data_IF_810144355292
#
_entry.id   IF_810144355292
#
_cell.length_a   1.000
_cell.length_b   1.000
_cell.length_c   1.000
_cell.angle_alpha   90.00
_cell.angle_beta   90.00
_cell.angle_gamma   90.00
#
_symmetry.space_group_name_H-M   'P 1'
#
loop_
_entity.id
_entity.type
_entity.pdbx_description
1 polymer ?
#
# COMPACT_ATOMS: atom_id res chain seq x y z
N UNK A 1 -11.55 -11.19 -9.11
CA UNK A 1 -10.40 -11.74 -8.59
C UNK A 1 -9.73 -10.93 -8.01
N UNK A 2 -8.86 -10.76 -6.47
CA UNK A 2 -7.47 -10.18 -7.03
C UNK A 2 -6.19 -10.73 -7.82
N UNK A 3 -4.98 -9.97 -8.25
CA UNK A 3 -3.99 -10.11 -8.38
C UNK A 3 -3.06 -9.17 -7.01
N UNK A 4 -2.29 -10.73 -6.73
CA UNK A 4 -0.90 -10.60 -5.60
C UNK A 4 0.32 -10.15 -6.56
N UNK A 5 0.58 -9.36 -6.65
CA UNK A 5 2.02 -8.91 -7.57
C UNK A 5 3.25 -9.31 -7.17
N UNK A 6 3.31 -10.58 -7.65
CA UNK A 6 5.04 -11.44 -6.89
C UNK A 6 5.88 -10.96 -7.87
N UNK A 7 6.86 -9.84 -7.27
CA UNK A 7 8.35 -9.39 -8.17
C UNK A 7 9.17 -9.87 -7.58
N UNK A 8 9.11 -10.83 -6.28
CA UNK A 8 10.47 -11.43 -5.79
C UNK A 8 10.75 -10.09 -4.76
N UNK A 9 10.02 -9.63 -4.09
CA UNK A 9 9.96 -8.89 -3.11
C UNK A 9 8.37 -8.39 -2.29
N UNK A 10 8.46 -9.30 -1.89
CA UNK A 10 7.31 -9.22 -0.50
C UNK A 10 6.93 -10.66 0.21
N UNK A 11 5.78 -10.47 1.45
CA UNK A 11 5.79 -11.17 2.44
C UNK A 11 4.41 -12.02 1.60
N UNK A 12 4.36 -12.77 0.64
CA UNK A 12 3.00 -12.85 -0.17
C UNK A 12 2.13 -13.69 0.49
N UNK A 13 2.94 -14.63 1.43
CA UNK A 13 2.00 -15.94 2.37
C UNK A 13 1.65 -14.81 3.46
N UNK A 14 1.80 -13.83 3.69
CA UNK A 14 1.10 -13.43 4.88
C UNK A 14 -0.29 -12.69 4.38
N UNK A 15 -0.06 -12.16 3.37
CA UNK A 15 -0.94 -11.16 2.36
C UNK A 15 -1.59 -12.35 1.98
N UNK A 16 -1.30 -13.77 1.25
CA UNK A 16 -2.20 -14.30 0.93
C UNK A 16 -3.07 -14.97 2.14
N UNK A 17 -2.47 -15.85 2.88
CA UNK A 17 -3.58 -15.70 4.25
C UNK A 17 -4.39 -14.49 4.68
N UNK A 18 -4.41 -13.58 4.08
CA UNK A 18 -5.22 -12.75 4.77
C UNK A 18 -6.49 -12.36 3.96
N UNK A 19 -6.06 -12.69 2.78
CA UNK A 19 -6.93 -12.95 1.73
C UNK A 19 -7.83 -14.37 1.79
N UNK A 20 -7.28 -15.19 2.01
CA UNK A 20 -7.69 -16.88 2.61
C UNK A 20 -9.00 -15.97 3.93
N UNK A 21 -8.67 -15.86 4.98
CA UNK A 21 -9.90 -15.17 6.22
C UNK A 21 -10.54 -14.82 5.34
N UNK A 22 -10.44 -13.91 4.43
CA UNK A 22 -11.63 -12.61 4.11
C UNK A 22 -12.10 -13.81 3.00
N UNK A 23 -12.14 -15.37 2.54
CA UNK A 23 -12.18 -15.76 1.71
C UNK A 23 -12.65 -14.93 0.33
N UNK A 24 -11.58 -14.08 0.12
CA UNK A 24 -11.49 -13.27 -0.99
C UNK A 24 -11.06 -14.25 -2.60
N UNK A 25 -11.52 -14.36 -3.68
CA UNK A 25 -10.12 -15.07 -4.63
C UNK A 25 -9.36 -14.37 -5.30
N UNK A 26 -8.08 -14.94 -5.30
CA UNK A 26 -6.73 -14.07 -5.65
C UNK A 26 -6.14 -15.02 -6.33
N UNK A 27 -4.69 -14.56 -6.73
CA UNK A 27 -4.33 -15.12 -7.54
C UNK A 27 -2.85 -14.15 -7.59
N UNK A 28 -1.35 -15.01 -7.21
CA UNK A 28 -0.25 -14.64 -6.87
C UNK A 28 0.47 -14.81 -8.49
N UNK A 29 1.04 -13.52 -8.90
CA UNK A 29 1.32 -13.32 -10.68
C UNK A 29 2.28 -12.44 -10.58
N UNK A 30 3.11 -12.26 -12.02
CA UNK A 30 4.24 -11.60 -12.23
C UNK A 30 3.52 -11.14 -13.66
N UNK A 31 2.62 -12.24 -14.23
CA UNK A 31 2.01 -11.94 -16.05
C UNK A 31 1.17 -11.25 -15.90
N UNK A 32 1.60 -9.83 -17.17
CA UNK A 32 0.64 -8.76 -17.33
C UNK A 32 -0.99 -9.51 -17.48
N UNK A 33 -1.03 -10.52 -18.43
CA UNK A 33 -2.61 -11.08 -18.76
C UNK A 33 -3.22 -11.76 -17.48
N UNK A 34 -2.82 -12.54 -16.57
CA UNK A 34 -3.83 -12.38 -15.29
C UNK A 34 -3.71 -11.13 -14.81
N UNK A 35 -2.79 -9.90 -14.54
CA UNK A 35 -3.35 -8.54 -13.79
C UNK A 35 -4.01 -7.64 -14.63
N UNK A 36 -3.81 -8.46 -16.27
CA UNK A 36 -5.18 -7.19 -17.06
C UNK A 36 -6.75 -8.37 -16.50
N UNK A 37 -6.58 -9.40 -16.45
CA UNK A 37 -8.19 -10.09 -16.21
C UNK A 37 -8.34 -9.55 -14.82
N UNK A 38 -7.87 -9.21 -13.21
CA UNK A 38 -7.96 -8.87 -12.61
C UNK A 38 -8.96 -7.88 -12.21
N UNK A 39 -9.69 -7.84 -10.94
CA UNK A 39 -10.91 -6.60 -10.42
C UNK A 39 -10.24 -5.54 -9.74
N UNK A 40 -9.09 -5.76 -9.36
CA UNK A 40 -7.93 -5.02 -8.09
C UNK A 40 -6.91 -6.13 -8.19
N UNK A 41 -5.64 -5.16 -7.77
CA UNK A 41 -4.37 -5.46 -7.59
C UNK A 41 -3.95 -5.06 -5.88
N UNK A 42 -3.19 -6.16 -5.20
CA UNK A 42 -2.43 -6.09 -4.39
C UNK A 42 -1.04 -5.57 -4.30
N UNK A 43 -0.49 -4.79 -4.17
CA UNK A 43 1.18 -5.05 -4.44
C UNK A 43 1.56 -4.78 -3.24
N UNK A 44 2.28 -5.78 -2.43
CA UNK A 44 2.85 -6.36 -1.11
C UNK A 44 4.03 -5.54 -1.45
N UNK A 45 5.02 -5.43 -0.37
CA UNK A 45 6.59 -5.09 -0.67
C UNK A 45 7.21 -5.63 0.71
N UNK A 46 8.07 -5.63 0.51
CA UNK A 46 9.47 -6.09 1.67
C UNK A 46 10.73 -5.85 1.49
N UNK A 47 11.70 -5.18 1.97
CA UNK A 47 13.01 -5.00 1.66
C UNK A 47 13.65 -3.98 0.95
N UNK A 48 13.68 -3.74 0.11
CA UNK A 48 14.61 -2.70 -0.35
C UNK A 48 14.35 -2.12 -1.55
N UNK A 49 14.37 -0.76 -2.09
CA UNK A 49 13.77 -0.24 -3.20
C UNK A 49 14.68 -0.41 -4.37
N UNK A 50 15.72 -0.49 -4.27
CA UNK A 50 16.70 -0.53 -5.35
C UNK A 50 16.84 -2.14 -6.22
N UNK A 51 16.44 -3.46 -5.65
CA UNK A 51 16.15 -4.76 -5.97
C UNK A 51 14.89 -4.60 -6.50
N UNK A 52 13.54 -4.05 -5.87
CA UNK A 52 12.74 -4.23 -6.03
C UNK A 52 12.63 -3.38 -7.37
N UNK A 53 12.80 -2.06 -7.84
CA UNK A 53 12.62 -1.37 -9.20
C UNK A 53 13.30 -1.98 -9.68
N UNK A 54 14.59 -2.45 -9.51
CA UNK A 54 15.44 -3.42 -10.67
C UNK A 54 14.23 -4.50 -10.81
N UNK A 55 13.88 -5.29 -10.28
CA UNK A 55 13.11 -6.35 -10.98
C UNK A 55 11.65 -5.51 -11.68
N UNK A 56 10.81 -5.16 -11.35
CA UNK A 56 9.94 -4.34 -11.89
C UNK A 56 9.73 -3.92 -12.91
N UNK A 57 11.29 -3.16 -13.29
CA UNK A 57 11.72 -2.93 -14.79
C UNK A 57 11.70 -3.99 -15.61
N UNK A 58 12.42 -4.92 -15.39
CA UNK A 58 12.79 -6.31 -15.80
C UNK A 58 11.31 -7.09 -16.40
N UNK A 59 10.31 -7.08 -15.31
CA UNK A 59 9.30 -7.62 -16.23
C UNK A 59 8.55 -6.75 -16.42
N UNK A 60 8.36 -5.77 -16.75
CA UNK A 60 7.97 -4.74 -17.31
C UNK A 60 6.04 -4.36 -16.58
N UNK A 61 6.32 -4.67 -15.53
CA UNK A 61 5.46 -4.01 -14.35
C UNK A 61 5.44 -2.75 -13.97
N UNK A 62 6.65 -2.17 -14.29
CA UNK A 62 6.71 -0.34 -14.00
C UNK A 62 5.81 0.28 -14.67
N UNK A 63 5.71 -0.18 -16.02
CA UNK A 63 5.03 0.72 -17.34
C UNK A 63 3.97 0.15 -16.97
N UNK A 64 3.21 -0.88 -16.69
CA UNK A 64 1.88 -1.39 -16.47
C UNK A 64 1.43 -0.88 -15.30
N UNK A 65 2.06 -0.55 -14.53
CA UNK A 65 1.57 -0.16 -12.97
C UNK A 65 1.35 1.59 -13.26
N UNK A 66 1.95 2.16 -13.72
CA UNK A 66 2.19 3.57 -14.60
C UNK A 66 0.74 3.90 -15.36
N UNK A 67 0.34 2.78 -16.01
CA UNK A 67 -0.99 3.11 -17.38
C UNK A 67 -2.39 2.23 -16.74
N UNK A 68 -2.26 1.47 -15.45
CA UNK A 68 -3.37 0.31 -15.26
C UNK A 68 -4.53 1.72 -14.53
N UNK A 69 -5.61 1.58 -14.77
CA UNK A 69 -6.78 1.83 -14.07
C UNK A 69 -7.83 0.84 -13.11
N UNK A 70 -6.91 -0.05 -12.79
CA UNK A 70 -7.56 -1.02 -11.87
C UNK A 70 -7.55 -0.18 -10.45
N UNK A 71 -8.14 -0.92 -9.29
CA UNK A 71 -8.01 -0.30 -8.17
C UNK A 71 -6.76 -1.07 -7.53
N UNK A 72 -5.42 -0.27 -7.00
CA UNK A 72 -4.43 -0.83 -6.52
C UNK A 72 -4.30 -0.58 -5.18
N UNK A 73 -3.95 -1.54 -4.12
CA UNK A 73 -3.21 -1.19 -2.81
C UNK A 73 -1.69 -1.29 -2.83
N UNK A 74 -1.40 -0.91 -2.81
CA UNK A 74 0.35 -1.03 -2.54
C UNK A 74 0.57 -1.09 -1.15
N UNK A 75 1.26 -1.88 -0.23
CA UNK A 75 1.53 -2.23 0.95
C UNK A 75 2.98 -2.04 1.58
N UNK A 76 3.33 -1.40 2.37
CA UNK A 76 4.85 -1.18 2.74
C UNK A 76 5.24 -0.70 2.00
N UNK A 77 6.58 -1.26 1.58
CA UNK A 77 7.66 -0.84 0.16
C UNK A 77 6.56 -0.82 -0.88
N UNK A 78 5.94 -1.94 -1.28
CA UNK A 78 4.40 -1.32 -2.58
C UNK A 78 4.12 0.19 -2.77
N UNK A 79 3.69 0.48 -0.82
CA UNK A 79 3.24 2.40 -0.91
C UNK A 79 4.53 2.80 -1.65
N UNK A 80 5.92 2.89 -0.62
CA UNK A 80 6.78 3.57 -0.93
C UNK A 80 7.25 3.71 -2.61
N UNK A 81 7.43 2.48 -3.83
CA UNK A 81 7.01 2.21 -4.99
C UNK A 81 6.63 3.28 -5.62
N UNK A 82 5.06 3.51 -5.55
CA UNK A 82 4.21 4.88 -5.92
C UNK A 82 4.99 5.92 -5.98
N UNK A 83 5.66 6.23 -4.98
CA UNK A 83 6.11 7.21 -4.86
C UNK A 83 7.31 7.82 -6.00
N UNK A 84 7.57 9.03 -5.93
CA UNK A 84 8.29 9.81 -7.40
C UNK A 84 10.30 9.15 -7.67
N UNK A 85 10.47 9.10 -5.97
CA UNK A 85 11.78 8.72 -5.62
C UNK A 85 12.24 8.25 -3.93
N UNK A 86 12.93 7.91 -3.37
CA UNK A 86 13.40 7.43 -2.21
C UNK A 86 14.76 7.53 -2.30
N UNK A 87 15.61 8.25 -1.08
CA UNK A 87 16.62 8.08 -0.56
C UNK A 87 17.19 6.71 -0.08
N UNK A 88 16.65 5.93 -0.60
CA UNK A 88 17.03 4.56 0.09
C UNK A 88 17.72 3.89 -1.31
N UNK A 89 18.74 3.68 -1.54
CA UNK A 89 20.06 3.88 -2.57
C UNK A 89 19.76 4.79 -3.77
N UNK A 90 20.09 6.01 -3.52
CA UNK A 90 19.09 7.07 -4.50
C UNK A 90 18.51 6.31 -5.35
N UNK A 91 17.11 6.61 -5.40
CA UNK A 91 16.10 5.53 -6.75
C UNK A 91 15.09 6.43 -7.15
N UNK A 92 14.78 6.53 -8.39
CA UNK A 92 13.62 6.43 -9.36
C UNK A 92 12.66 5.54 -9.05
N UNK A 93 11.48 6.14 -8.16
CA UNK A 93 10.21 5.03 -8.35
C UNK A 93 9.39 4.99 -9.21
N UNK A 94 8.26 4.91 -9.14
CA UNK A 94 6.90 4.78 -10.30
C UNK A 94 5.96 5.86 -10.31
N UNK A 95 6.64 7.39 -9.66
CA UNK A 95 6.07 8.16 -10.14
C UNK A 95 4.99 8.35 -10.01
N UNK A 96 4.12 7.62 -9.16
CA UNK A 96 2.33 7.73 -9.44
C UNK A 96 2.01 8.97 -8.29
N UNK A 97 2.55 8.32 -7.62
CA UNK A 97 2.30 9.93 -5.99
C UNK A 97 3.37 10.58 -6.01
N UNK A 98 2.92 12.10 -6.10
CA UNK A 98 3.68 13.14 -6.12
C UNK A 98 5.03 12.89 -4.10
N UNK A 99 6.29 13.46 -4.55
CA UNK A 99 6.95 13.02 -2.99
C UNK A 99 8.47 12.03 -3.34
N UNK A 100 9.14 12.61 -2.04
CA UNK A 100 10.61 11.63 -1.96
C UNK A 100 10.07 11.17 -0.80
N UNK A 101 10.94 9.68 -0.93
CA UNK A 101 10.87 8.86 0.42
C UNK A 101 12.38 9.37 0.91
N UNK A 102 12.00 10.15 2.66
CA UNK A 102 13.19 9.91 3.75
C UNK A 102 13.43 8.82 4.07
N UNK A 103 14.43 8.80 4.80
CA UNK A 103 14.73 8.17 6.14
C UNK A 103 14.69 8.87 7.20
N UNK A 104 14.10 7.97 8.85
CA UNK A 104 14.05 8.81 9.51
C UNK A 104 15.78 8.66 10.36
N UNK A 105 15.76 9.55 11.48
CA UNK A 105 17.08 10.24 11.94
C UNK A 105 16.99 8.97 12.85
N UNK A 106 18.09 8.27 12.89
CA UNK A 106 18.40 7.42 14.00
C UNK A 106 18.91 8.09 15.29
N UNK A 107 19.45 9.58 15.21
CA UNK A 107 19.42 10.15 16.41
C UNK A 107 18.30 10.90 17.22
N UNK A 108 17.38 10.75 16.53
CA UNK A 108 16.07 11.20 17.19
C UNK A 108 15.45 9.59 17.95
N UNK A 109 15.38 9.24 17.21
CA UNK A 109 14.49 7.41 17.10
C UNK A 109 15.10 6.38 16.84
N UNK A 110 14.72 5.22 17.32
CA UNK A 110 15.27 4.10 17.05
C UNK A 110 14.39 3.79 15.39
N UNK A 111 15.68 3.52 14.48
CA UNK A 111 15.81 3.05 13.23
C UNK A 111 15.96 1.26 12.86
N UNK A 112 14.57 0.80 12.56
CA UNK A 112 13.45 0.81 12.01
C UNK A 112 12.22 1.37 12.99
N UNK A 113 11.51 2.01 12.56
CA UNK A 113 10.04 2.26 13.57
C UNK A 113 9.42 0.81 13.13
N UNK A 114 9.44 0.48 14.53
CA UNK A 114 8.64 -1.10 14.50
C UNK A 114 7.91 -1.17 15.47
N UNK A 115 6.64 -1.41 15.53
CA UNK A 115 6.04 -2.00 16.17
C UNK A 115 4.48 -1.33 15.98
N UNK A 116 3.55 -1.13 17.22
CA UNK A 116 2.05 -0.75 16.72
C UNK A 116 2.19 0.89 16.89
N UNK A 117 1.53 1.89 15.91
CA UNK A 117 2.03 2.97 16.37
C UNK A 117 -0.27 3.55 15.45
N UNK A 118 -0.64 4.65 16.17
CA UNK A 118 -1.74 5.17 15.83
C UNK A 118 -1.82 5.32 14.57
N UNK A 119 -2.70 5.88 13.80
CA UNK A 119 -3.10 6.35 12.39
C UNK A 119 -4.35 7.53 12.81
N UNK A 120 -3.84 8.61 12.52
CA UNK A 120 -4.84 9.60 12.18
C UNK A 120 -5.49 10.39 11.03
N UNK A 121 -6.63 10.12 10.99
CA UNK A 121 -7.76 10.46 9.42
C UNK A 121 -6.83 12.27 9.18
N UNK A 122 -6.68 12.37 8.06
CA UNK A 122 -6.83 13.65 7.61
C UNK A 122 -7.79 14.69 7.95
N UNK A 123 -8.02 15.71 7.75
CA UNK A 123 -9.16 16.73 7.57
C UNK A 123 -9.93 16.52 6.40
N UNK A 124 -10.95 16.18 5.88
CA UNK A 124 -12.18 16.01 5.27
C UNK A 124 -11.93 14.36 4.26
N UNK A 125 -10.67 13.44 5.16
CA UNK A 125 -10.52 12.54 4.83
C UNK A 125 -11.46 10.54 5.21
N UNK A 126 -12.38 11.49 6.13
CA UNK A 126 -13.22 10.74 7.36
C UNK A 126 -13.77 9.47 6.92
N UNK A 127 -14.30 10.11 5.59
CA UNK A 127 -15.28 9.35 4.67
C UNK A 127 -14.59 8.22 3.66
N UNK A 128 -13.32 8.37 3.41
CA UNK A 128 -12.49 7.37 2.99
C UNK A 128 -12.76 6.39 2.72
N UNK A 129 -13.29 5.34 1.66
CA UNK A 129 -13.74 4.04 1.72
C UNK A 129 -12.89 3.26 2.87
N UNK A 130 -11.59 3.63 2.28
CA UNK A 130 -10.78 2.18 3.20
C UNK A 130 -10.33 1.96 4.50
N UNK A 131 -11.30 3.35 5.23
CA UNK A 131 -11.28 4.13 6.66
C UNK A 131 -13.06 3.27 6.85
N UNK A 132 -14.05 3.22 6.13
CA UNK A 132 -14.89 2.58 6.69
C UNK A 132 -14.68 1.64 7.84
N UNK A 133 -15.56 2.08 8.83
CA UNK A 133 -16.06 0.88 10.08
C UNK A 133 -14.02 1.00 10.61
N UNK A 134 -13.42 1.72 10.60
CA UNK A 134 -12.09 2.04 11.27
C UNK A 134 -11.93 2.90 11.91
N UNK A 135 -12.34 3.18 13.26
CA UNK A 135 -12.27 4.02 14.11
C UNK A 135 -11.02 4.97 14.35
N UNK A 136 -11.00 6.09 14.15
CA UNK A 136 -9.81 7.28 14.41
C UNK A 136 -8.84 6.73 15.47
N UNK A 137 -7.79 6.85 15.59
CA UNK A 137 -6.76 6.41 16.80
C UNK A 137 -6.06 4.72 16.33
N UNK A 138 -7.03 4.57 15.73
CA UNK A 138 -6.89 2.65 15.38
C UNK A 138 -5.52 2.58 15.16
N UNK A 139 -4.89 1.12 15.98
CA UNK A 139 -3.25 1.09 15.87
C UNK A 139 -3.42 0.19 14.58
N UNK A 140 -2.27 0.13 14.17
CA UNK A 140 -1.55 -0.66 13.31
C UNK A 140 0.06 -0.71 13.31
N UNK A 141 -0.09 -2.25 12.66
CA UNK A 141 1.64 -2.54 12.71
C UNK A 141 2.50 -1.89 11.66
N UNK A 142 3.44 -1.32 12.00
CA UNK A 142 4.60 -0.62 11.50
C UNK A 142 6.13 -1.09 11.44
N UNK A 143 6.92 -1.61 10.25
CA UNK A 143 7.97 -2.20 10.10
C UNK A 143 8.65 -1.27 9.19
N UNK A 144 9.53 -0.37 9.13
CA UNK A 144 10.03 0.58 8.28
C UNK A 144 11.08 1.74 8.44
N UNK A 145 12.06 1.82 7.69
CA UNK A 145 12.86 3.02 8.20
C UNK A 145 13.34 3.86 7.43
N UNK A 146 12.02 4.27 6.28
CA UNK A 146 12.06 5.14 5.34
C UNK A 146 10.49 5.96 5.30
N UNK A 147 10.44 7.02 5.30
CA UNK A 147 8.53 7.22 4.83
C UNK A 147 8.26 8.29 4.04
N UNK A 148 6.97 8.16 3.65
CA UNK A 148 6.41 9.00 2.60
C UNK A 148 6.07 10.74 3.34
N UNK A 149 6.11 11.94 2.61
CA UNK A 149 5.95 13.00 3.01
C UNK A 149 4.65 12.94 3.20
N UNK A 150 3.60 14.09 4.01
CA UNK A 150 2.61 14.33 3.94
C UNK A 150 2.51 15.34 3.14
N UNK A 151 1.62 15.30 1.76
CA UNK A 151 1.03 15.71 0.72
C UNK A 151 -0.50 15.80 0.56
N UNK A 152 -1.62 16.43 -0.36
CA UNK A 152 -2.66 16.71 -0.59
C UNK A 152 -3.03 15.20 -1.05
N UNK A 153 -2.56 13.95 -1.55
CA UNK A 153 -2.66 12.74 -1.42
C UNK A 153 -2.59 11.80 -0.23
N UNK A 154 -2.53 12.51 1.22
CA UNK A 154 -2.37 11.86 2.30
C UNK A 154 -4.00 11.78 2.81
N UNK A 155 -4.07 10.95 3.23
CA UNK A 155 -5.99 10.39 4.29
C UNK A 155 -5.11 10.29 5.19
N UNK A 156 -4.30 9.47 5.95
CA UNK A 156 -4.17 9.58 7.07
C UNK A 156 -2.28 9.55 7.29
N UNK A 157 -2.48 9.85 8.57
CA UNK A 157 -1.39 10.02 8.90
C UNK A 157 -0.78 9.07 10.43
N UNK A 158 0.82 8.76 10.33
CA UNK A 158 1.01 8.39 11.82
C UNK A 158 2.46 9.39 12.29
N UNK A 159 2.99 9.16 13.55
CA UNK A 159 3.55 10.17 14.12
C UNK A 159 4.61 9.37 14.58
N UNK A 160 6.04 9.64 13.86
CA UNK A 160 7.22 9.26 14.37
C UNK A 160 8.41 9.76 14.45
N UNK A 161 8.80 10.60 15.87
CA UNK A 161 9.66 11.92 15.89
C UNK A 161 8.97 13.06 14.90
N UNK A 162 8.50 12.70 13.70
CA UNK A 162 7.76 14.03 13.26
C UNK A 162 6.39 13.40 12.27
N UNK A 163 4.88 13.88 11.81
CA UNK A 163 4.12 13.11 10.71
C UNK A 163 4.42 12.70 9.62
N UNK A 164 4.24 11.18 9.33
CA UNK A 164 4.43 10.95 7.86
C UNK A 164 3.37 10.37 7.39
N UNK A 165 3.19 10.33 5.64
CA UNK A 165 2.06 9.46 5.46
C UNK A 165 2.03 7.79 5.85
N UNK A 166 0.63 7.84 6.27
CA UNK A 166 0.21 6.54 7.10
C UNK A 166 -0.21 5.74 5.58
N UNK A 167 -1.57 6.39 4.95
CA UNK A 167 -2.41 6.24 3.83
C UNK A 167 -2.73 7.41 3.27
N UNK A 168 -2.00 6.68 1.72
CA UNK A 168 -2.05 7.91 0.57
C UNK A 168 -3.33 6.92 -0.52
N UNK A 169 -3.84 7.97 -1.10
CA UNK A 169 -5.02 7.47 -2.51
C UNK A 169 -4.66 9.20 -3.37
N UNK A 170 -4.79 8.25 -4.37
CA UNK A 170 -4.81 9.10 -6.14
C UNK A 170 -5.28 8.27 -6.97
N UNK A 171 -6.58 8.68 -7.04
CA UNK A 171 -6.85 7.52 -8.69
C UNK A 171 -7.58 6.67 -8.26
N UNK A 172 -6.98 5.67 -8.98
CA UNK A 172 -7.50 4.29 -8.73
C UNK A 172 -6.30 3.26 -7.78
N UNK A 173 -5.28 4.50 -7.52
CA UNK A 173 -4.29 3.82 -6.11
C UNK A 173 -4.11 4.69 -4.89
N UNK A 174 -4.08 3.60 -4.41
CA UNK A 174 -4.05 3.83 -2.73
C UNK A 174 -2.64 2.79 -2.42
N UNK A 175 -2.31 3.62 -1.01
CA UNK A 175 -0.97 2.86 -0.37
C UNK A 175 -1.46 3.11 0.98
N UNK A 176 -0.42 1.93 2.03
CA UNK A 176 -1.11 2.16 3.21
C UNK A 176 0.80 1.70 3.53
N UNK A 177 1.30 2.46 4.31
CA UNK A 177 3.16 2.09 4.99
C UNK A 177 2.94 1.50 6.14
N UNK A 178 2.14 0.98 6.63
CA UNK A 178 1.73 -0.01 7.35
C UNK A 178 1.56 -1.55 7.11
N UNK A 179 1.47 -2.98 7.93
CA UNK A 179 1.12 -3.97 7.49
C UNK A 179 0.04 -4.28 7.88
N UNK A 180 -1.24 -4.08 7.20
CA UNK A 180 -2.73 -4.57 7.28
C UNK A 180 -2.50 -6.14 7.46
N UNK A 181 -2.21 -7.09 6.90
CA UNK A 181 -2.13 -8.02 6.98
C UNK A 181 -1.10 -8.82 8.34
N UNK A 182 -1.02 -8.21 9.10
CA UNK A 182 -0.34 -8.21 10.65
C UNK A 182 -0.73 -7.25 11.82
N UNK A 183 -1.72 -6.56 10.98
CA UNK A 183 -2.85 -5.86 12.14
C UNK A 183 -4.07 -6.11 12.69
N UNK A 184 -3.99 -7.20 12.91
CA UNK A 184 -5.31 -8.26 13.30
C UNK A 184 -6.68 -7.40 12.75
N UNK A 185 -7.40 -7.51 13.22
CA UNK A 185 -9.04 -7.02 13.35
C UNK A 185 -9.26 -5.66 12.45
N UNK A 186 -8.38 -4.27 12.90
CA UNK A 186 -7.79 -3.22 12.01
C UNK A 186 -7.68 -3.83 11.01
N UNK A 187 -6.20 -4.40 10.40
CA UNK A 187 -5.95 -4.53 8.87
C UNK A 187 -6.72 -5.20 8.33
N UNK A 188 -7.23 -6.25 9.29
CA UNK A 188 -8.51 -7.26 8.15
C UNK A 188 -9.37 -6.47 7.27
N UNK A 189 -10.05 -5.25 8.75
CA UNK A 189 -11.72 -4.30 7.88
C UNK A 189 -10.52 -3.62 7.01
N UNK A 190 -9.47 -2.79 6.65
CA UNK A 190 -9.29 -2.38 5.58
C UNK A 190 -8.41 -2.97 4.48
N UNK A 191 -8.63 -4.68 4.95
CA UNK A 191 -7.94 -5.41 2.95
C UNK A 191 -9.83 -5.39 2.85
N UNK A 192 -10.70 -5.92 3.73
CA UNK A 192 -12.12 -6.14 3.60
C UNK A 192 -12.79 -4.96 3.16
N UNK A 193 -12.27 -3.63 3.16
CA UNK A 193 -12.69 -1.98 2.45
C UNK A 193 -12.23 -1.97 1.19
N UNK A 194 -10.97 -2.46 0.93
CA UNK A 194 -10.32 -2.15 -0.59
C UNK A 194 -10.92 -3.43 -1.13
N UNK A 195 -11.58 -4.51 -0.71
CA UNK A 195 -12.20 -5.44 -1.38
C UNK A 195 -13.70 -4.81 -2.07
N UNK A 196 -14.14 -4.16 -0.87
CA UNK A 196 -15.73 -3.40 -1.14
C UNK A 196 -15.22 -2.62 -2.67
N UNK A 197 -14.34 -1.97 -1.99
CA UNK A 197 -13.85 -1.12 -3.09
C UNK A 197 -13.56 -1.45 -4.62
N UNK A 198 -13.00 -2.87 -4.85
CA UNK A 198 -12.86 -3.40 -5.98
C UNK A 198 -14.30 -3.91 -6.52
N UNK A 199 -15.09 -4.56 -5.90
CA UNK A 199 -16.12 -5.46 -6.09
C UNK A 199 -17.83 -4.50 -6.04
N UNK A 200 -17.61 -3.74 -4.98
CA UNK A 200 -18.66 -2.15 -5.21
C UNK A 200 -19.25 -1.80 -6.31
N UNK A 201 -18.28 -0.72 -6.75
CA UNK A 201 -18.17 -0.89 -8.46
C UNK A 201 -18.49 -1.72 -9.26
N UNK A 202 -18.66 -2.77 -8.89
CA UNK A 202 -19.77 -3.64 -9.97
C UNK A 202 -21.18 -4.08 -9.56
N UNK A 203 -21.42 -3.44 -8.59
CA UNK A 203 -22.98 -3.47 -8.13
C UNK A 203 -23.61 -2.61 -8.45
N UNK A 204 -23.22 -1.72 -9.45
CA UNK A 204 -23.93 -0.20 -9.90
C UNK A 204 -25.12 -0.62 -11.27
N UNK A 205 -24.58 -1.97 -11.91
CA UNK A 205 -25.97 -2.75 -12.64
C UNK A 205 -26.22 -4.00 -12.84
N UNK A 206 -27.44 -3.42 -12.12
CA UNK A 206 -28.64 -4.32 -12.22
C UNK A 206 -29.97 -4.15 -11.49
N UNK A 207 -30.49 -3.16 -12.08
CA UNK A 207 -31.89 -2.82 -12.06
C UNK A 207 -32.58 -2.32 -13.41
#
# INVERSE_FOLDING_TARGET
>A
MIAIIDYKAGNLASVSNSMDRLMASYRITNRMSDLDEADGIIFPGVGHAVPAMRELKHDGLDTWMQSTRKPLLGICLGMQLLYESTTEGPTETLGILPGRLEKFDASQQKVPHMGWNTVEVQLGMETHPLLRNIPPGTHFYHVHSYFAPVTGHTVATATYSHPFCAIAARDNFMGVQFHPEKSGKAGEQLLRNFLDLVYGGMRTTTV
#
